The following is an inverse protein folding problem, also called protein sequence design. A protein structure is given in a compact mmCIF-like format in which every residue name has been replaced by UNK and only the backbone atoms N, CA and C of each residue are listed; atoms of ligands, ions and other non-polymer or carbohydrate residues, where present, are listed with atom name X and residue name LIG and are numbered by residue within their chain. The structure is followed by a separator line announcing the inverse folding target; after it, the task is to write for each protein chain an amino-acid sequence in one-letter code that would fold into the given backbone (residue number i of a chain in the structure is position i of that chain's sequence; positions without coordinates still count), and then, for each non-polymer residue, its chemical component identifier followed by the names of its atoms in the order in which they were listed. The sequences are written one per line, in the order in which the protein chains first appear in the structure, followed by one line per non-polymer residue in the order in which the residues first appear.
data_IF_767275882845
#
_entry.id   IF_767275882845
#
_cell.length_a   1.000
_cell.length_b   1.000
_cell.length_c   1.000
_cell.angle_alpha   90.00
_cell.angle_beta   90.00
_cell.angle_gamma   90.00
#
_symmetry.space_group_name_H-M   'P 1'
#
loop_
_entity.id
_entity.type
_entity.pdbx_description
1 polymer ?
#
# COMPACT_ATOMS: atom_id res chain seq x y z
N UNK A 1 65.39 32.95 -6.58
CA UNK A 1 65.22 31.80 -5.90
C UNK A 1 64.63 31.73 -5.18
N UNK A 2 64.40 32.91 -4.41
CA UNK A 2 62.89 32.74 -2.88
C UNK A 2 61.51 33.34 -4.07
N UNK A 3 61.67 34.00 -4.78
CA UNK A 3 60.43 34.34 -5.18
C UNK A 3 59.22 33.21 -6.00
N UNK A 4 60.42 32.09 -6.20
CA UNK A 4 59.48 30.82 -6.69
C UNK A 4 58.42 30.31 -5.76
N UNK A 5 59.18 29.95 -4.73
CA UNK A 5 58.96 29.12 -3.48
C UNK A 5 57.04 29.71 -2.99
N UNK A 6 57.50 30.85 -2.85
CA UNK A 6 55.64 31.36 -2.99
C UNK A 6 54.61 31.32 -3.56
N UNK A 7 54.98 31.01 -5.03
CA UNK A 7 53.85 30.30 -6.02
C UNK A 7 53.51 29.14 -5.94
N UNK A 8 54.33 28.52 -5.38
CA UNK A 8 54.15 27.00 -5.48
C UNK A 8 53.76 26.57 -4.04
N UNK A 9 53.37 27.35 -2.66
CA UNK A 9 52.63 27.28 -1.82
C UNK A 9 51.55 27.73 -1.81
N UNK A 10 51.28 28.74 -2.46
CA UNK A 10 49.98 29.30 -2.90
C UNK A 10 48.90 28.27 -3.64
N UNK A 11 49.85 27.62 -4.60
CA UNK A 11 49.10 26.55 -5.46
C UNK A 11 48.69 25.38 -5.18
N UNK A 12 48.91 25.06 -3.69
CA UNK A 12 48.31 23.90 -3.33
C UNK A 12 47.83 24.26 -1.88
N UNK A 13 46.73 25.08 -1.67
CA UNK A 13 46.06 25.25 -1.06
C UNK A 13 43.93 25.34 -1.54
N UNK A 14 44.16 25.55 -3.09
CA UNK A 14 42.93 25.41 -3.33
C UNK A 14 42.22 24.35 -4.22
N UNK A 15 42.82 22.76 -3.39
CA UNK A 15 42.36 21.62 -4.21
C UNK A 15 41.63 20.85 -2.53
N UNK A 16 40.93 21.79 -1.37
CA UNK A 16 40.39 20.58 -0.67
C UNK A 16 39.70 21.75 -0.67
N UNK A 17 38.52 22.11 -1.80
CA UNK A 17 36.96 22.39 -1.80
C UNK A 17 36.47 20.89 -2.13
N UNK A 18 36.87 19.72 -1.20
CA UNK A 18 35.60 18.98 -1.45
C UNK A 18 34.40 19.33 -1.17
N UNK A 19 33.56 18.75 -2.31
CA UNK A 19 32.14 19.29 -1.73
C UNK A 19 31.33 18.05 -0.95
N UNK A 20 31.72 18.50 0.07
CA UNK A 20 30.61 17.15 0.69
C UNK A 20 29.54 17.29 0.14
N UNK A 21 29.25 16.57 -0.59
CA UNK A 21 27.35 16.14 -1.01
C UNK A 21 27.27 15.97 0.32
N UNK A 22 26.42 16.34 0.82
CA UNK A 22 25.78 15.82 2.15
C UNK A 22 24.58 15.27 0.98
N UNK A 23 25.34 14.01 0.92
CA UNK A 23 23.75 12.97 1.20
C UNK A 23 22.41 13.59 1.75
N UNK A 24 21.38 14.36 1.32
CA UNK A 24 20.37 14.57 2.19
C UNK A 24 19.68 12.80 2.16
N UNK A 25 19.95 12.61 3.44
CA UNK A 25 19.76 10.83 3.23
C UNK A 25 18.18 10.81 3.05
N UNK A 26 17.35 10.22 2.53
CA UNK A 26 15.94 10.40 2.09
C UNK A 26 15.10 10.01 3.12
N UNK A 27 14.72 10.64 3.84
CA UNK A 27 13.79 10.53 5.48
C UNK A 27 12.68 10.18 5.00
N UNK A 28 11.96 10.33 3.79
CA UNK A 28 10.68 10.38 3.43
C UNK A 28 10.12 8.77 4.42
N UNK A 29 11.32 7.55 4.07
CA UNK A 29 10.73 6.23 4.52
C UNK A 29 11.04 5.85 5.63
N UNK A 30 11.83 6.80 6.23
CA UNK A 30 12.43 6.50 7.85
C UNK A 30 11.37 5.52 8.96
N UNK A 31 11.99 4.63 9.69
CA UNK A 31 11.21 4.05 10.10
C UNK A 31 9.96 3.04 9.65
N UNK A 32 9.85 3.23 8.24
CA UNK A 32 8.73 2.54 6.92
C UNK A 32 7.97 1.71 8.23
N UNK A 33 8.54 0.35 8.41
CA UNK A 33 7.99 -0.64 9.00
C UNK A 33 7.43 -0.13 9.81
N UNK A 34 7.99 0.52 11.42
CA UNK A 34 7.19 0.41 12.29
C UNK A 34 5.89 1.51 12.07
N UNK A 35 6.40 2.41 11.38
CA UNK A 35 4.94 2.87 10.70
C UNK A 35 3.85 2.28 9.81
N UNK A 36 4.47 1.54 9.03
CA UNK A 36 3.16 0.87 8.49
C UNK A 36 2.65 -0.46 9.79
N UNK A 37 3.01 -1.06 10.73
CA UNK A 37 2.84 -1.45 11.58
C UNK A 37 1.89 -0.41 12.51
N UNK A 38 2.34 0.26 12.93
CA UNK A 38 1.55 1.52 14.00
C UNK A 38 -0.15 1.81 13.09
N UNK A 39 0.18 2.11 11.30
CA UNK A 39 -1.17 2.22 10.91
C UNK A 39 -1.97 1.66 10.79
N UNK A 40 -1.12 0.31 10.08
CA UNK A 40 -2.46 -1.09 10.18
C UNK A 40 -3.32 -1.39 11.61
N UNK A 41 -2.30 -1.38 12.60
CA UNK A 41 -2.99 -1.75 13.86
C UNK A 41 -4.20 -0.69 14.45
N UNK A 42 -3.58 0.94 13.60
CA UNK A 42 -4.93 1.82 14.16
C UNK A 42 -5.78 1.69 13.47
N UNK A 43 -6.05 1.40 12.03
CA UNK A 43 -6.56 0.97 11.01
C UNK A 43 -7.62 -0.22 11.44
N UNK A 44 -7.09 -1.25 12.06
CA UNK A 44 -7.73 -2.99 12.80
C UNK A 44 -8.54 -2.41 13.82
N UNK A 45 -7.69 -1.67 14.64
CA UNK A 45 -8.66 -1.26 16.10
C UNK A 45 -10.23 -0.50 15.96
N UNK A 46 -9.91 0.45 14.62
CA UNK A 46 -10.59 1.50 14.49
C UNK A 46 -11.95 0.46 13.74
N UNK A 47 -11.77 -0.30 12.31
CA UNK A 47 -12.59 -0.93 11.76
C UNK A 47 -13.25 -2.08 12.74
N UNK A 48 -12.34 -2.64 13.58
CA UNK A 48 -12.83 -3.75 14.49
C UNK A 48 -13.91 -3.02 15.47
N UNK A 49 -13.61 -1.74 15.86
CA UNK A 49 -14.68 -1.62 16.84
C UNK A 49 -16.24 -0.62 15.89
N UNK A 50 -15.98 -0.74 14.57
CA UNK A 50 -17.00 -0.43 14.36
C UNK A 50 -17.92 -1.14 13.59
N UNK A 51 -17.35 -2.59 13.59
CA UNK A 51 -17.97 -3.70 13.30
C UNK A 51 -18.67 -4.09 14.76
N UNK A 52 -18.01 -3.90 15.90
CA UNK A 52 -18.86 -4.30 17.00
C UNK A 52 -19.74 -3.27 17.28
N UNK A 53 -20.08 -2.17 16.70
CA UNK A 53 -21.10 -1.32 16.87
C UNK A 53 -21.74 -1.60 16.00
N UNK A 54 -21.67 -2.42 14.93
CA UNK A 54 -22.92 -3.39 13.81
C UNK A 54 -23.02 -2.48 12.96
N UNK A 55 -21.49 -1.60 12.80
CA UNK A 55 -21.46 -1.07 11.31
C UNK A 55 -21.82 -2.04 10.23
N UNK A 56 -22.20 -2.74 9.21
CA UNK A 56 -22.45 -3.40 8.51
C UNK A 56 -21.33 -3.12 6.76
N UNK A 57 -21.29 -2.12 6.51
CA UNK A 57 -20.21 -1.87 6.10
C UNK A 57 -18.25 -2.25 6.26
N UNK A 58 -18.09 -2.51 7.16
CA UNK A 58 -16.75 -3.25 7.97
C UNK A 58 -16.77 -4.70 7.95
N UNK A 59 -15.41 -5.03 7.92
CA UNK A 59 -15.41 -6.34 8.51
C UNK A 59 -13.59 -6.53 8.52
N UNK A 60 -13.30 -7.65 9.29
CA UNK A 60 -12.09 -7.91 9.95
C UNK A 60 -12.29 -9.53 9.22
N UNK A 61 -11.34 -9.81 8.32
CA UNK A 61 -11.38 -11.05 7.74
C UNK A 61 -10.01 -11.82 7.75
N UNK A 62 -9.83 -12.89 8.20
CA UNK A 62 -8.80 -13.74 8.58
C UNK A 62 -8.25 -14.27 6.94
N UNK A 63 -7.05 -13.95 6.64
CA UNK A 63 -6.66 -14.42 5.30
C UNK A 63 -6.50 -15.82 5.40
N UNK A 64 -6.60 -16.69 4.02
CA UNK A 64 -7.19 -17.49 3.76
C UNK A 64 -6.18 -19.12 4.01
N UNK A 65 -4.42 -18.33 4.03
CA UNK A 65 -3.17 -19.32 3.88
C UNK A 65 -3.22 -19.18 5.82
N UNK A 66 -4.00 -18.68 6.82
CA UNK A 66 -2.97 -18.24 8.03
C UNK A 66 -4.40 -19.31 8.77
N UNK A 67 -3.91 -19.86 9.92
CA UNK A 67 -4.27 -20.48 11.09
C UNK A 67 -5.55 -20.13 11.07
N UNK A 68 -6.49 -21.36 11.11
CA UNK A 68 -8.17 -21.01 11.68
C UNK A 68 -8.13 -20.31 13.36
N UNK A 69 -7.21 -20.78 13.70
CA UNK A 69 -7.38 -20.75 15.19
C UNK A 69 -6.44 -18.98 15.96
N UNK A 70 -5.89 -18.41 14.40
CA UNK A 70 -5.08 -17.08 15.04
C UNK A 70 -5.77 -16.09 15.62
N UNK A 71 -5.04 -15.36 16.63
CA UNK A 71 -5.87 -14.33 16.72
C UNK A 71 -4.76 -13.62 16.44
N UNK A 72 -3.85 -12.94 15.94
CA UNK A 72 -3.05 -12.16 15.78
C UNK A 72 -2.92 -11.33 14.68
N UNK A 73 -3.45 -10.10 14.68
CA UNK A 73 -4.18 -8.83 14.09
C UNK A 73 -3.49 -9.02 12.26
N UNK A 74 -2.02 -8.94 12.53
CA UNK A 74 -1.33 -9.05 11.23
C UNK A 74 -1.99 -10.52 10.18
N UNK A 75 -2.49 -11.09 10.66
CA UNK A 75 -3.21 -12.47 10.26
C UNK A 75 -4.43 -12.08 9.50
N UNK A 76 -4.38 -10.74 9.71
CA UNK A 76 -5.83 -10.49 8.69
C UNK A 76 -6.14 -8.97 8.13
N UNK A 77 -6.97 -9.06 6.91
CA UNK A 77 -7.16 -7.79 6.53
C UNK A 77 -8.44 -7.02 7.15
N UNK A 78 -8.52 -5.85 7.28
CA UNK A 78 -9.22 -4.93 7.46
C UNK A 78 -10.24 -3.82 6.27
N UNK A 79 -11.32 -4.49 6.24
CA UNK A 79 -11.91 -3.71 4.64
C UNK A 79 -13.18 -2.91 5.03
N UNK A 80 -13.19 -1.78 4.39
CA UNK A 80 -14.20 -1.11 4.52
C UNK A 80 -15.22 -1.24 2.79
N UNK A 81 -15.87 -1.65 2.66
CA UNK A 81 -16.89 -1.93 1.84
C UNK A 81 -17.56 -0.55 1.01
N UNK A 82 -16.92 0.13 0.35
CA UNK A 82 -17.62 1.19 -0.54
C UNK A 82 -19.14 1.37 -0.96
N UNK A 83 -19.21 0.45 -1.93
CA UNK A 83 -20.27 0.27 -2.76
C UNK A 83 -20.28 -1.50 -3.17
N UNK A 84 -22.02 -1.54 -2.44
CA UNK A 84 -22.40 -2.87 -2.71
C UNK A 84 -23.37 -2.45 -4.00
N UNK A 85 -22.95 -3.43 -4.58
CA UNK A 85 -23.61 -4.09 -5.56
C UNK A 85 -25.51 -4.74 -5.57
N UNK A 86 -25.72 -3.84 -4.80
CA UNK A 86 -27.39 -4.29 -4.21
C UNK A 86 -28.38 -5.58 -5.24
N UNK A 87 -28.15 -4.98 -6.52
CA UNK A 87 -29.02 -4.90 -7.66
C UNK A 87 -28.75 -6.22 -8.22
N UNK A 88 -27.30 -6.95 -8.25
CA UNK A 88 -27.26 -8.16 -9.29
C UNK A 88 -27.76 -9.63 -8.48
N UNK A 89 -27.61 -10.75 -9.22
CA UNK A 89 -27.53 -11.88 -9.10
C UNK A 89 -26.84 -12.03 -7.29
N UNK A 90 -27.55 -12.89 -6.88
CA UNK A 90 -26.39 -13.21 -5.82
C UNK A 90 -25.13 -14.03 -6.56
N UNK A 91 -24.10 -13.18 -7.00
CA UNK A 91 -23.22 -15.09 -7.22
C UNK A 91 -22.41 -14.83 -6.36
N UNK A 92 -21.96 -16.30 -6.18
CA UNK A 92 -20.97 -16.75 -5.32
C UNK A 92 -19.67 -16.09 -5.55
N UNK A 93 -18.91 -16.20 -3.95
CA UNK A 93 -17.48 -15.61 -4.05
C UNK A 93 -15.94 -16.59 -4.96
N UNK A 94 -15.36 -16.06 -5.73
CA UNK A 94 -14.54 -16.57 -6.45
C UNK A 94 -13.79 -17.63 -5.54
N UNK A 95 -13.57 -18.97 -6.00
CA UNK A 95 -12.22 -19.84 -5.49
C UNK A 95 -10.84 -19.34 -6.14
N UNK A 96 -9.65 -19.80 -5.32
CA UNK A 96 -8.97 -19.63 -5.83
C UNK A 96 -7.99 -20.05 -6.95
N UNK A 97 -9.19 -21.10 -7.76
CA UNK A 97 -8.47 -21.32 -9.26
C UNK A 97 -9.09 -20.02 -10.33
N UNK A 98 -10.25 -19.50 -10.47
CA UNK A 98 -11.11 -19.12 -10.28
C UNK A 98 -10.31 -17.75 -11.30
N UNK A 99 -11.02 -17.59 -12.38
CA UNK A 99 -10.25 -16.10 -13.05
C UNK A 99 -11.50 -14.64 -12.78
N UNK A 100 -10.99 -13.53 -12.67
CA UNK A 100 -11.47 -12.69 -11.96
C UNK A 100 -11.01 -11.31 -13.21
N UNK A 101 -12.07 -10.36 -13.23
CA UNK A 101 -11.57 -9.30 -13.88
C UNK A 101 -12.05 -8.28 -12.88
N UNK A 102 -11.41 -7.27 -12.56
CA UNK A 102 -10.83 -6.36 -11.49
C UNK A 102 -10.35 -5.32 -12.21
N UNK A 103 -10.70 -3.88 -11.19
CA UNK A 103 -10.32 -2.76 -11.38
C UNK A 103 -9.59 -2.44 -10.04
N UNK A 104 -8.08 -2.19 -9.58
CA UNK A 104 -7.68 -1.90 -8.58
C UNK A 104 -6.46 -0.58 -8.53
N UNK A 105 -6.57 0.21 -7.38
CA UNK A 105 -5.41 1.08 -6.85
C UNK A 105 -4.49 0.56 -6.22
N UNK A 106 -3.35 0.24 -5.68
CA UNK A 106 -2.28 0.23 -5.01
C UNK A 106 -1.72 1.53 -4.23
N UNK A 107 -1.86 1.76 -2.90
CA UNK A 107 -1.14 2.84 -2.25
C UNK A 107 -0.83 2.33 -1.20
N UNK A 108 0.40 3.04 -1.01
CA UNK A 108 1.22 3.22 0.71
C UNK A 108 0.59 3.70 1.59
N UNK A 109 0.79 3.87 2.75
CA UNK A 109 0.33 4.56 3.71
C UNK A 109 1.22 5.59 3.66
N UNK A 110 0.41 6.77 4.19
CA UNK A 110 0.37 8.24 3.91
C UNK A 110 2.27 8.36 4.24
N UNK A 111 2.79 9.59 3.89
CA UNK A 111 4.23 10.01 3.86
C UNK A 111 4.16 11.42 3.36
N UNK A 112 5.13 12.31 4.04
CA UNK A 112 5.36 13.53 4.18
C UNK A 112 5.14 14.36 2.94
N UNK A 113 5.61 13.57 1.86
CA UNK A 113 5.73 13.69 0.34
C UNK A 113 4.34 13.17 -0.61
N UNK A 114 4.13 12.34 -0.07
CA UNK A 114 2.57 11.72 -0.58
C UNK A 114 1.76 11.53 -0.47
N UNK A 115 0.38 12.46 -0.16
CA UNK A 115 -0.42 12.72 1.07
C UNK A 115 -1.34 12.61 -0.65
N UNK A 116 -2.66 11.73 -0.79
CA UNK A 116 -3.98 12.20 -1.38
C UNK A 116 -4.85 12.17 -0.30
N UNK A 117 -6.01 13.30 -0.50
CA UNK A 117 -7.47 12.95 0.58
C UNK A 117 -8.31 12.53 -0.49
N UNK A 118 -8.69 11.17 -0.48
CA UNK A 118 -9.98 11.08 -1.46
C UNK A 118 -11.55 11.87 -0.78
N UNK A 119 -12.68 11.72 -1.49
CA UNK A 119 -13.84 12.23 -1.38
C UNK A 119 -14.24 11.77 -0.10
N UNK A 120 -13.99 10.56 0.59
CA UNK A 120 -14.28 10.67 1.50
C UNK A 120 -13.69 11.00 3.03
N UNK A 121 -12.36 11.62 2.94
CA UNK A 121 -11.83 12.21 3.77
C UNK A 121 -10.10 11.72 3.84
N UNK A 122 -10.58 10.23 3.73
CA UNK A 122 -9.02 9.38 4.04
C UNK A 122 -8.12 9.67 3.49
N UNK A 123 -6.88 10.06 3.92
CA UNK A 123 -5.70 10.45 3.06
C UNK A 123 -4.98 8.91 2.90
N UNK A 124 -4.36 8.85 1.53
CA UNK A 124 -3.65 8.05 0.91
C UNK A 124 -2.34 8.41 0.67
N UNK A 125 -0.94 7.54 0.39
CA UNK A 125 0.25 7.72 0.15
C UNK A 125 -0.01 7.43 -0.81
N UNK A 126 1.44 7.46 -1.65
CA UNK A 126 2.03 6.98 -2.83
C UNK A 126 1.22 6.07 -3.78
N UNK A 127 0.84 6.13 -4.78
CA UNK A 127 -0.29 5.10 -5.80
C UNK A 127 1.19 4.66 -6.19
N UNK A 128 1.76 3.32 -5.92
CA UNK A 128 2.25 1.92 -6.36
C UNK A 128 1.88 1.28 -7.90
N UNK A 129 0.67 1.22 -7.72
CA UNK A 129 -0.18 0.39 -8.40
C UNK A 129 -1.37 0.85 -8.99
N UNK A 130 -2.17 0.47 -10.24
CA UNK A 130 -3.36 0.64 -10.71
C UNK A 130 -3.43 -0.05 -12.18
N UNK A 131 -4.48 -0.37 -12.14
CA UNK A 131 -5.48 -1.24 -13.29
C UNK A 131 -5.95 -0.10 -14.65
N UNK A 132 -5.74 1.18 -13.79
CA UNK A 132 -6.32 2.51 -15.31
C UNK A 132 -5.63 3.32 -14.50
N UNK A 133 -5.67 4.55 -15.36
CA UNK A 133 -5.49 5.94 -15.32
C UNK A 133 -6.29 6.84 -15.78
N UNK A 134 -5.97 8.00 -14.83
CA UNK A 134 -7.12 9.38 -15.06
C UNK A 134 -8.18 8.92 -13.67
N UNK A 135 -9.43 9.86 -13.99
CA UNK A 135 -10.89 9.50 -13.42
C UNK A 135 -11.71 7.86 -13.51
N UNK A 136 -12.29 7.25 -12.66
CA UNK A 136 -12.52 6.15 -12.64
C UNK A 136 -14.02 6.45 -13.63
N UNK A 137 -13.56 5.30 -15.10
CA UNK A 137 -15.21 5.11 -15.98
C UNK A 137 -14.65 3.77 -16.54
N UNK A 138 -15.59 2.92 -16.06
CA UNK A 138 -15.60 1.59 -16.29
C UNK A 138 -15.72 1.24 -17.72
N UNK A 139 -16.46 2.47 -18.35
CA UNK A 139 -16.82 2.22 -19.83
C UNK A 139 -15.27 2.41 -20.86
N UNK A 140 -14.27 2.83 -19.92
CA UNK A 140 -13.45 3.12 -20.55
C UNK A 140 -12.42 2.43 -20.16
N UNK A 141 -12.14 1.74 -19.12
CA UNK A 141 -11.26 1.09 -18.36
C UNK A 141 -11.00 -0.61 -19.02
N UNK A 142 -9.80 -1.09 -19.36
CA UNK A 142 -9.63 -2.15 -19.37
C UNK A 142 -9.52 -3.11 -18.05
N UNK A 143 -10.27 -4.24 -17.57
CA UNK A 143 -10.02 -4.64 -16.43
C UNK A 143 -8.79 -5.41 -16.38
N UNK A 144 -8.13 -5.82 -15.35
CA UNK A 144 -6.78 -6.67 -14.92
C UNK A 144 -7.72 -8.02 -14.93
N UNK A 145 -6.76 -8.59 -15.28
CA UNK A 145 -7.59 -10.10 -16.25
C UNK A 145 -6.41 -11.22 -15.42
N UNK A 146 -7.23 -11.93 -14.24
CA UNK A 146 -6.35 -12.76 -13.31
C UNK A 146 -6.31 -13.93 -12.77
N UNK A 147 -6.02 -14.84 -11.84
CA UNK A 147 -6.26 -15.98 -11.25
C UNK A 147 -6.95 -15.36 -10.06
N UNK A 148 -7.36 -15.51 -9.28
CA UNK A 148 -7.88 -15.11 -7.90
C UNK A 148 -6.64 -15.66 -7.02
N UNK A 149 -6.18 -16.60 -7.25
CA UNK A 149 -4.76 -17.31 -6.20
C UNK A 149 -3.11 -16.54 -6.62
N UNK A 150 -3.17 -16.21 -7.65
CA UNK A 150 -1.96 -15.49 -8.22
C UNK A 150 -1.73 -14.32 -7.34
N UNK A 151 -2.48 -13.26 -6.75
CA UNK A 151 -1.98 -12.07 -6.08
C UNK A 151 -1.69 -12.50 -4.33
N UNK A 152 -0.88 -11.30 -4.12
CA UNK A 152 -0.72 -11.37 -2.31
C UNK A 152 -2.10 -11.84 -1.67
N UNK A 153 -1.21 -12.42 -0.46
CA UNK A 153 -2.21 -13.19 0.19
C UNK A 153 -3.13 -12.23 1.10
N UNK A 154 -3.03 -11.26 1.27
CA UNK A 154 -4.55 -10.53 1.50
C UNK A 154 -5.25 -9.99 0.72
N UNK A 155 -4.77 -9.34 -0.39
CA UNK A 155 -5.79 -9.23 -2.13
C UNK A 155 -6.29 -10.50 -2.37
N UNK A 156 -5.91 -11.65 -2.29
CA UNK A 156 -6.57 -12.91 -2.63
C UNK A 156 -7.25 -13.31 -1.74
N UNK A 157 -7.48 -12.69 -0.21
CA UNK A 157 -8.34 -13.00 0.84
C UNK A 157 -9.24 -12.59 0.21
N UNK A 158 -9.10 -10.99 0.07
CA UNK A 158 -10.21 -10.22 -0.12
C UNK A 158 -11.30 -10.58 -1.52
N UNK A 159 -10.41 -11.08 -2.15
CA UNK A 159 -11.45 -11.43 -3.46
C UNK A 159 -11.94 -12.91 -3.38
N UNK A 160 -11.46 -13.65 -2.03
CA UNK A 160 -12.46 -14.66 -1.87
C UNK A 160 -13.61 -14.26 -1.36
N UNK A 161 -13.80 -13.58 -0.96
CA UNK A 161 -14.50 -12.60 -0.30
C UNK A 161 -15.64 -11.68 -0.84
N UNK A 162 -15.19 -11.64 -1.81
CA UNK A 162 -15.90 -10.43 -2.80
C UNK A 162 -16.71 -11.11 -3.44
N UNK A 163 -18.11 -10.25 -3.54
CA UNK A 163 -19.27 -10.88 -5.08
C UNK A 163 -18.54 -9.56 -6.40
N UNK A 164 -19.65 -10.18 -7.04
CA UNK A 164 -19.09 -9.58 -8.49
C UNK A 164 -19.76 -8.35 -8.32
N UNK A 165 -19.09 -7.19 -8.86
CA UNK A 165 -19.69 -5.22 -8.72
C UNK A 165 -19.25 -5.32 -7.22
N UNK A 166 -19.50 -5.85 -6.18
CA UNK A 166 -18.45 -5.69 -4.62
C UNK A 166 -17.03 -4.12 -5.16
N UNK A 167 -17.62 -3.07 -4.41
CA UNK A 167 -16.20 -2.03 -4.36
C UNK A 167 -15.76 -1.67 -2.75
N UNK A 168 -14.03 -2.44 -2.69
CA UNK A 168 -13.84 -2.19 -1.29
C UNK A 168 -12.77 -1.66 -0.97
N UNK A 169 -12.41 -1.15 0.20
CA UNK A 169 -11.28 -0.43 0.51
C UNK A 169 -10.45 -1.50 1.20
N UNK A 170 -9.43 -1.99 1.07
CA UNK A 170 -8.71 -3.32 2.02
C UNK A 170 -7.49 -2.23 2.29
N UNK A 171 -6.79 -2.04 3.94
CA UNK A 171 -6.08 -2.53 4.70
C UNK A 171 -5.30 -3.66 5.10
N UNK A 172 -4.05 -3.78 4.12
CA UNK A 172 -3.23 -5.33 4.46
C UNK A 172 -1.65 -4.96 5.33
N UNK A 173 -1.92 -5.73 6.08
CA UNK A 173 -0.74 -5.55 5.99
C UNK A 173 0.49 -6.16 6.27
N UNK A 174 1.45 -5.65 6.21
CA UNK A 174 3.13 -5.86 4.88
C UNK A 174 2.95 -7.18 4.95
N UNK A 175 2.51 -8.31 6.29
CA UNK A 175 3.12 -9.80 6.37
C UNK A 175 2.02 -10.49 5.51
N UNK A 176 1.08 -9.92 4.55
CA UNK A 176 0.08 -10.19 3.93
C UNK A 176 0.20 -9.81 2.49
N UNK A 177 0.92 -8.94 2.61
CA UNK A 177 1.24 -8.19 1.20
C UNK A 177 3.04 -8.18 0.53
N UNK A 178 3.49 -7.54 0.41
CA UNK A 178 4.78 -7.61 -0.36
C UNK A 178 6.16 -7.89 1.02
N UNK A 179 5.63 -8.04 2.17
CA UNK A 179 6.55 -8.46 3.16
C UNK A 179 7.78 -7.26 3.59
N UNK A 180 9.13 -7.53 3.38
CA UNK A 180 10.21 -6.55 3.63
C UNK A 180 10.37 -6.35 1.96
N UNK A 181 9.81 -6.64 1.35
CA UNK A 181 10.68 -6.44 -0.10
C UNK A 181 10.89 -4.77 -0.68
N UNK A 182 11.61 -4.18 -0.85
CA UNK A 182 11.62 -3.09 -1.51
C UNK A 182 11.60 -3.23 -3.07
N UNK A 183 10.95 -1.60 -3.61
CA UNK A 183 11.37 -1.62 -5.41
C UNK A 183 11.91 -0.41 -5.35
N UNK A 184 12.72 -0.30 -6.09
CA UNK A 184 13.69 0.99 -6.20
C UNK A 184 13.94 1.93 -5.14
N UNK A 185 13.11 2.92 -4.76
CA UNK A 185 13.69 3.97 -3.66
C UNK A 185 12.24 3.67 -3.00
N UNK A 186 11.09 2.80 -3.30
CA UNK A 186 9.82 2.57 -2.20
C UNK A 186 9.99 1.27 -1.74
N UNK A 187 9.82 1.09 0.28
CA UNK A 187 10.12 -0.01 0.83
C UNK A 187 8.97 -0.53 0.21
#
# INVERSE_FOLDING_TARGET
MKKIIYFMAFLAVSLLSSCSETDEENTEFADWQNRNETYFSAKYAEIKAKKEAGTHAVDIIRCYSKNPATTVPTDFIAVEMLDNYINGPETGCPILTDTVRIHYRGYLIPSDSYQTTMEDGTVLGYQFDSSWTGDYDLSLMNPYVGKTGSFIDGFTTALLNMHDGDRWRIYIPHQLGYGSSVSGSIP
#
